data_IF_367570253279
#
_entry.id   IF_367570253279
#
_cell.length_a   1.000
_cell.length_b   1.000
_cell.length_c   1.000
_cell.angle_alpha   90.00
_cell.angle_beta   90.00
_cell.angle_gamma   90.00
#
_symmetry.space_group_name_H-M   'P 1'
#
loop_
_entity.id
_entity.type
_entity.pdbx_description
1 polymer ?
#
# COMPACT_ATOMS: atom_id res chain seq x y z
N UNK A 1 -1.41 19.04 -14.09
CA UNK A 1 -0.22 18.86 -13.48
C UNK A 1 0.06 17.26 -13.88
N UNK A 2 1.56 17.55 -14.01
CA UNK A 2 2.45 15.63 -14.49
C UNK A 2 2.42 15.49 -12.81
N UNK A 3 2.59 13.91 -12.86
CA UNK A 3 3.16 13.26 -10.97
C UNK A 3 4.01 14.03 -10.55
N UNK A 4 5.10 14.40 -10.96
CA UNK A 4 5.73 15.13 -10.53
C UNK A 4 5.80 16.19 -9.35
N UNK A 5 5.02 16.80 -10.26
CA UNK A 5 4.21 18.36 -9.89
C UNK A 5 4.10 18.27 -8.84
N UNK A 6 2.62 17.58 -8.71
CA UNK A 6 1.93 16.86 -8.11
C UNK A 6 2.22 16.88 -6.43
N UNK A 7 3.66 15.49 -6.33
CA UNK A 7 4.16 15.24 -5.25
C UNK A 7 4.87 16.52 -4.59
N UNK A 8 5.59 17.03 -5.39
CA UNK A 8 6.00 18.58 -4.80
C UNK A 8 5.09 19.34 -4.01
N UNK A 9 4.18 19.62 -4.75
CA UNK A 9 2.78 20.29 -4.05
C UNK A 9 2.07 20.07 -2.81
N UNK A 10 2.41 18.51 -2.53
CA UNK A 10 1.72 17.72 -1.79
C UNK A 10 2.82 17.66 -0.73
N UNK A 11 3.56 17.40 -0.82
CA UNK A 11 5.07 17.43 0.54
C UNK A 11 5.06 18.89 0.59
N UNK A 12 5.32 20.41 -0.31
CA UNK A 12 5.15 21.62 0.65
C UNK A 12 4.03 21.53 1.67
N UNK A 13 2.85 21.51 0.48
CA UNK A 13 1.53 21.70 1.25
C UNK A 13 1.95 21.37 3.40
N UNK A 14 2.25 19.47 3.24
CA UNK A 14 2.26 19.25 4.48
C UNK A 14 3.35 19.87 5.55
N UNK A 15 4.89 20.05 4.73
CA UNK A 15 5.58 20.65 5.95
C UNK A 15 4.97 22.17 5.55
N UNK A 16 4.55 22.88 5.09
CA UNK A 16 3.88 24.13 5.67
C UNK A 16 2.72 24.56 6.59
N UNK A 17 1.98 23.59 6.67
CA UNK A 17 1.25 23.10 7.68
C UNK A 17 1.44 22.41 8.91
N UNK A 18 2.71 21.86 9.32
CA UNK A 18 3.43 20.69 9.70
C UNK A 18 2.39 19.58 10.45
N UNK A 19 2.03 19.50 9.65
CA UNK A 19 1.11 17.68 9.51
C UNK A 19 1.99 16.75 9.50
N UNK A 20 3.04 16.64 8.60
CA UNK A 20 4.50 15.94 8.57
C UNK A 20 4.77 15.35 9.42
N UNK A 21 4.90 13.97 9.62
CA UNK A 21 5.88 13.43 11.24
C UNK A 21 6.93 12.47 10.57
N UNK A 22 7.73 11.99 11.52
CA UNK A 22 8.85 10.93 11.21
C UNK A 22 8.14 9.74 10.38
N UNK A 23 9.53 9.74 9.18
CA UNK A 23 10.56 9.80 8.95
C UNK A 23 10.55 11.08 8.36
N UNK A 24 11.63 11.92 8.06
CA UNK A 24 11.98 13.42 7.65
C UNK A 24 13.20 12.66 6.90
N UNK A 25 13.40 13.34 5.96
CA UNK A 25 12.54 14.46 5.31
C UNK A 25 11.56 13.42 4.57
N UNK A 26 10.17 14.39 3.78
CA UNK A 26 9.06 13.58 3.50
C UNK A 26 9.28 13.30 1.96
N UNK A 27 10.21 14.16 1.31
CA UNK A 27 10.41 14.20 -0.17
C UNK A 27 10.99 12.67 -0.47
N UNK A 28 10.51 12.46 -1.36
CA UNK A 28 10.74 10.93 -2.37
C UNK A 28 9.91 9.39 -1.12
N UNK A 29 9.49 10.27 -0.28
CA UNK A 29 8.65 9.14 0.55
C UNK A 29 6.64 9.37 0.84
N UNK A 30 6.15 8.16 0.58
CA UNK A 30 4.73 8.51 1.45
C UNK A 30 5.12 8.64 2.50
N UNK A 31 4.28 10.46 2.77
CA UNK A 31 4.56 11.29 4.26
C UNK A 31 3.43 10.46 4.95
N UNK A 32 4.42 10.02 6.61
CA UNK A 32 3.86 10.04 7.43
C UNK A 32 3.30 11.49 7.74
N UNK A 33 2.03 11.38 8.78
CA UNK A 33 1.32 12.34 8.61
C UNK A 33 0.43 12.22 10.32
N UNK A 34 0.23 13.21 10.88
CA UNK A 34 -0.58 13.38 12.58
C UNK A 34 -1.96 13.17 12.13
N UNK A 35 -2.60 11.96 12.70
CA UNK A 35 -3.62 11.50 12.81
C UNK A 35 -3.53 10.04 11.50
N UNK A 36 -2.52 9.76 11.25
CA UNK A 36 -2.22 8.55 10.84
C UNK A 36 -2.78 6.90 11.80
N UNK A 37 -2.46 7.45 13.21
CA UNK A 37 -3.48 5.99 13.64
C UNK A 37 -4.99 6.37 14.44
N UNK A 38 -5.35 7.53 14.17
CA UNK A 38 -6.98 7.86 13.92
C UNK A 38 -7.35 6.92 12.51
N UNK A 39 -6.74 7.66 11.14
CA UNK A 39 -6.90 6.82 10.18
C UNK A 39 -6.99 5.49 10.27
N UNK A 40 -6.10 4.74 10.68
CA UNK A 40 -6.16 3.27 10.86
C UNK A 40 -7.65 2.43 11.74
N UNK A 41 -7.41 3.50 13.13
CA UNK A 41 -9.07 3.25 13.81
C UNK A 41 -9.83 3.48 12.97
N UNK A 42 -10.03 4.89 12.10
CA UNK A 42 -11.02 4.19 11.59
C UNK A 42 -11.32 3.43 10.23
N UNK A 43 -10.17 2.76 9.63
CA UNK A 43 -10.41 1.83 8.83
C UNK A 43 -11.10 0.77 9.27
N UNK A 44 -10.22 0.73 10.72
CA UNK A 44 -10.81 -0.64 11.65
C UNK A 44 -12.21 -0.81 11.67
N UNK A 45 -13.34 0.29 11.76
CA UNK A 45 -14.72 0.45 12.19
C UNK A 45 -15.50 0.24 10.29
N UNK A 46 -14.21 -0.06 9.16
CA UNK A 46 -14.84 -0.63 7.99
C UNK A 46 -15.57 -2.18 7.99
N UNK A 47 -16.65 -2.61 7.34
CA UNK A 47 -17.57 -4.00 6.78
C UNK A 47 -16.15 -4.32 5.92
N UNK A 48 -15.09 -3.93 4.93
CA UNK A 48 -14.33 -4.78 3.99
C UNK A 48 -12.86 -5.00 5.44
N UNK A 49 -13.04 -3.96 6.01
CA UNK A 49 -11.82 -4.31 7.16
C UNK A 49 -12.04 -5.67 8.03
N UNK A 50 -13.45 -5.50 8.82
CA UNK A 50 -13.67 -6.43 9.64
C UNK A 50 -13.79 -7.77 9.19
N UNK A 51 -14.12 -7.55 7.88
CA UNK A 51 -14.23 -9.44 7.06
C UNK A 51 -13.45 -10.13 7.24
N UNK A 52 -11.93 -8.95 6.66
CA UNK A 52 -10.70 -9.67 6.13
C UNK A 52 -10.28 -10.46 7.30
N UNK A 53 -9.64 -11.73 6.42
CA UNK A 53 -9.05 -12.29 7.13
C UNK A 53 -7.12 -12.21 7.32
N UNK A 54 -6.90 -11.91 5.85
CA UNK A 54 -5.85 -11.70 5.36
C UNK A 54 -5.74 -10.42 4.63
N UNK A 55 -4.64 -9.48 5.47
CA UNK A 55 -4.68 -8.19 4.58
C UNK A 55 -3.27 -8.44 4.12
N UNK A 56 -3.00 -7.25 3.22
CA UNK A 56 -2.11 -6.57 2.20
C UNK A 56 -1.89 -5.25 2.90
N UNK A 57 -0.77 -4.70 3.57
CA UNK A 57 -0.45 -3.75 4.10
C UNK A 57 0.96 -3.80 3.56
N UNK A 58 1.30 -2.35 2.72
CA UNK A 58 2.32 -1.96 2.33
C UNK A 58 3.43 -1.56 3.42
N UNK A 59 4.88 -1.16 3.16
CA UNK A 59 5.89 -1.14 4.54
C UNK A 59 6.04 0.35 4.71
N UNK A 60 4.94 1.21 3.71
CA UNK A 60 5.59 3.02 4.08
C UNK A 60 4.55 3.50 5.53
N UNK A 61 5.53 3.92 6.18
CA UNK A 61 5.68 4.43 7.84
C UNK A 61 3.99 5.12 7.73
N UNK A 62 3.52 5.45 6.95
CA UNK A 62 2.11 6.06 7.32
C UNK A 62 1.23 4.78 7.50
N UNK A 63 0.83 3.71 6.76
CA UNK A 63 0.34 2.37 7.21
C UNK A 63 0.89 1.64 8.28
N UNK A 64 2.29 1.94 9.05
CA UNK A 64 2.91 1.27 10.59
C UNK A 64 1.60 1.12 11.31
N UNK A 65 0.56 2.01 11.90
CA UNK A 65 -0.76 1.79 12.55
C UNK A 65 -1.64 0.98 12.37
N UNK A 66 -1.85 0.80 10.93
CA UNK A 66 -2.69 -0.08 10.35
C UNK A 66 -2.33 -1.73 10.34
N UNK A 67 -0.91 -1.65 10.47
CA UNK A 67 -0.11 -3.21 10.22
C UNK A 67 -0.33 -3.88 11.85
N UNK A 68 0.41 -2.92 12.83
CA UNK A 68 -0.26 -3.02 14.23
C UNK A 68 -1.55 -3.07 14.75
N UNK A 69 -2.56 -2.83 13.88
CA UNK A 69 -4.12 -2.82 14.53
C UNK A 69 -4.11 -3.84 13.92
N UNK A 70 -4.10 -4.52 12.95
CA UNK A 70 -4.82 -5.69 12.09
C UNK A 70 -3.77 -7.10 12.70
N UNK A 71 -2.68 -7.12 13.26
CA UNK A 71 -2.02 -8.00 13.67
C UNK A 71 -2.95 -8.37 15.31
N UNK A 72 -3.18 -6.86 15.81
CA UNK A 72 -3.76 -7.35 17.17
C UNK A 72 -5.42 -7.38 16.96
N UNK A 73 -6.13 -7.70 15.72
CA UNK A 73 -6.95 -7.69 15.46
C UNK A 73 -7.33 -9.74 15.03
N UNK A 74 -5.70 -10.65 15.19
CA UNK A 74 -5.53 -11.31 14.64
C UNK A 74 -6.05 -11.97 12.97
N UNK A 75 -5.80 -10.77 12.37
CA UNK A 75 -5.54 -10.59 11.22
C UNK A 75 -4.11 -11.16 10.64
N UNK A 76 -3.82 -11.95 9.65
CA UNK A 76 -2.40 -12.54 8.94
C UNK A 76 -2.22 -10.91 7.79
N UNK A 77 -1.16 -11.02 7.83
CA UNK A 77 -0.37 -9.54 7.48
C UNK A 77 0.33 -9.85 6.23
N UNK A 78 0.35 -9.59 5.06
CA UNK A 78 1.38 -9.22 3.55
C UNK A 78 1.51 -8.24 4.05
N UNK A 79 3.12 -8.84 3.54
CA UNK A 79 3.73 -6.88 3.59
C UNK A 79 4.60 -7.21 2.25
N UNK A 80 5.33 -6.29 1.70
CA UNK A 80 5.95 -6.47 0.97
C UNK A 80 7.62 -6.44 1.45
N UNK A 81 8.93 -6.75 0.95
CA UNK A 81 9.86 -6.28 1.36
C UNK A 81 10.53 -5.22 0.81
N UNK A 82 11.11 -3.94 1.22
CA UNK A 82 11.82 -3.30 0.58
C UNK A 82 12.34 -3.36 -0.68
N UNK A 83 11.65 -2.47 -1.22
CA UNK A 83 12.09 -2.64 -3.26
C UNK A 83 12.02 -3.81 -3.80
N UNK A 84 11.01 -5.06 -3.12
CA UNK A 84 10.40 -6.21 -3.53
C UNK A 84 12.02 -6.94 -3.87
N UNK A 85 12.80 -6.84 -3.25
CA UNK A 85 14.22 -7.65 -3.23
C UNK A 85 13.94 -9.24 -2.56
N UNK A 86 13.27 -9.08 -1.50
CA UNK A 86 12.81 -10.60 -1.28
C UNK A 86 11.36 -11.01 -1.35
N UNK A 87 10.92 -10.48 -2.00
CA UNK A 87 9.32 -10.74 -2.48
C UNK A 87 8.88 -10.09 -1.19
N UNK A 88 7.96 -11.00 -0.74
CA UNK A 88 6.56 -10.97 0.59
C UNK A 88 6.98 -11.60 1.76
N UNK A 89 6.64 -11.08 2.66
CA UNK A 89 6.54 -11.71 4.44
C UNK A 89 4.74 -11.52 4.75
N UNK A 90 4.79 -12.99 5.38
CA UNK A 90 3.39 -12.90 6.19
C UNK A 90 3.62 -13.01 7.43
N UNK A 91 2.77 -12.39 8.34
CA UNK A 91 3.09 -11.67 9.39
C UNK A 91 1.81 -12.46 10.00
N UNK A 92 2.00 -13.75 11.05
CA UNK A 92 0.62 -14.32 11.87
C UNK A 92 0.90 -13.90 13.29
N UNK A 93 0.05 -13.28 13.45
CA UNK A 93 0.03 -12.88 15.40
C UNK A 93 -0.07 -13.68 15.92
N UNK A 94 -0.60 -15.17 15.65
CA UNK A 94 -0.47 -16.28 16.76
C UNK A 94 0.97 -16.95 17.00
N UNK A 95 2.06 -16.73 16.07
CA UNK A 95 3.35 -16.83 15.81
C UNK A 95 4.11 -15.73 16.25
N UNK A 96 3.33 -14.53 16.54
CA UNK A 96 3.80 -13.18 17.22
C UNK A 96 4.14 -12.63 19.06
N UNK A 97 5.05 -12.46 19.87
CA UNK A 97 5.23 -12.40 21.13
C UNK A 97 5.05 -10.76 21.35
N UNK A 98 5.11 -10.23 20.48
CA UNK A 98 4.95 -8.30 19.94
C UNK A 98 5.05 -8.23 18.57
N UNK A 99 3.19 -7.90 18.59
CA UNK A 99 2.32 -7.57 17.11
C UNK A 99 3.10 -6.21 17.14
N UNK A 100 3.57 -5.15 18.01
CA UNK A 100 3.83 -4.09 17.77
C UNK A 100 5.45 -3.82 17.04
N UNK A 101 6.39 -4.80 17.64
CA UNK A 101 7.46 -4.78 16.61
C UNK A 101 7.43 -5.33 15.76
N UNK A 102 6.24 -6.61 15.54
CA UNK A 102 6.63 -6.97 14.49
C UNK A 102 5.98 -5.94 13.40
N UNK A 103 5.23 -5.23 13.35
CA UNK A 103 4.35 -4.07 12.56
C UNK A 103 5.52 -3.14 12.19
N UNK A 104 6.61 -3.30 12.41
CA UNK A 104 7.44 -2.58 11.60
C UNK A 104 8.65 -3.15 11.14
N UNK A 105 8.73 -2.74 9.91
CA UNK A 105 9.95 -3.05 8.44
C UNK A 105 10.31 -4.15 9.19
N UNK A 106 11.60 -3.59 9.95
CA UNK A 106 12.83 -4.40 11.05
C UNK A 106 12.02 -5.64 11.56
N UNK A 107 11.42 -5.84 12.61
CA UNK A 107 10.54 -6.76 12.91
C UNK A 107 9.84 -7.40 12.13
N UNK A 108 9.23 -7.40 10.99
CA UNK A 108 8.44 -8.03 10.57
C UNK A 108 9.77 -8.64 9.39
N UNK A 109 11.21 -8.37 8.85
CA UNK A 109 11.61 -8.68 8.53
C UNK A 109 12.92 -9.97 9.61
N UNK A 110 12.63 -9.76 10.55
CA UNK A 110 13.44 -10.73 11.88
C UNK A 110 11.94 -11.52 12.48
N UNK A 111 10.77 -11.57 12.45
CA UNK A 111 9.67 -12.79 13.14
C UNK A 111 8.13 -12.97 11.93
N UNK A 112 8.99 -12.32 10.58
CA UNK A 112 7.75 -12.96 9.61
C UNK A 112 8.35 -13.77 9.08
N UNK A 113 7.57 -14.78 7.70
CA UNK A 113 8.09 -15.74 7.34
C UNK A 113 8.33 -15.28 5.89
N UNK A 114 9.11 -15.66 5.42
CA UNK A 114 9.27 -14.90 3.48
C UNK A 114 8.31 -16.44 3.09
N UNK A 115 7.26 -15.96 2.14
CA UNK A 115 6.34 -16.76 1.73
C UNK A 115 6.29 -16.49 -0.22
N UNK A 116 5.90 -17.59 -0.42
CA UNK A 116 5.40 -17.71 -1.93
C UNK A 116 4.27 -16.54 -1.78
N UNK A 117 3.90 -16.11 -3.05
CA UNK A 117 2.63 -15.04 -2.88
C UNK A 117 1.49 -15.87 -3.32
N UNK A 118 2.08 -16.93 -4.30
CA UNK A 118 0.90 -18.17 -5.38
C UNK A 118 0.01 -19.23 -4.00
N UNK A 119 -0.87 -19.30 -4.32
CA UNK A 119 -2.03 -19.75 -3.60
C UNK A 119 -2.33 -18.80 -2.35
N UNK A 120 -1.63 -17.95 -1.86
CA UNK A 120 -2.08 -16.83 -0.47
C UNK A 120 -3.80 -16.24 -1.11
N UNK A 121 -4.71 -15.89 -0.74
CA UNK A 121 -5.79 -15.17 -1.00
C UNK A 121 -5.53 -14.20 0.48
N UNK A 122 -5.63 -12.73 -0.36
CA UNK A 122 -5.75 -11.38 0.19
C UNK A 122 -7.27 -10.56 0.03
N UNK A 123 -8.06 -10.57 0.99
CA UNK A 123 -9.54 -9.77 1.39
C UNK A 123 -9.38 -8.05 1.35
N UNK A 124 -8.27 -8.12 1.73
CA UNK A 124 -7.75 -6.46 1.57
C UNK A 124 -6.89 -5.83 1.19
N UNK A 125 -6.68 -4.64 0.36
CA UNK A 125 -5.30 -4.23 0.17
C UNK A 125 -4.77 -2.67 0.55
N UNK A 126 -4.01 -2.31 1.34
CA UNK A 126 -3.59 -1.10 2.16
C UNK A 126 -2.60 -0.39 1.44
N UNK A 127 -2.56 0.32 0.40
CA UNK A 127 -1.74 1.20 0.08
C UNK A 127 -1.91 2.46 0.33
N UNK A 128 0.05 2.56 0.37
CA UNK A 128 0.64 4.36 1.18
C UNK A 128 0.26 4.97 -0.05
N UNK A 129 -0.19 6.53 -0.06
CA UNK A 129 -0.23 7.53 -1.02
C UNK A 129 0.07 9.09 -1.23
N UNK A 130 0.67 9.42 -1.74
CA UNK A 130 1.67 10.88 -1.93
C UNK A 130 0.08 11.71 -1.89
N UNK A 131 -0.03 11.59 -3.11
CA UNK A 131 -2.16 12.13 -3.35
C UNK A 131 -2.75 11.15 -4.00
N UNK A 132 -4.09 11.53 -3.50
CA UNK A 132 -5.21 10.84 -3.84
C UNK A 132 -6.53 12.02 -4.36
N UNK A 133 -7.43 11.08 -5.74
CA UNK A 133 -7.98 12.38 -5.81
C UNK A 133 -9.61 11.09 -5.63
N UNK A 134 -10.98 12.02 -5.69
CA UNK A 134 -12.14 11.78 -5.16
C UNK A 134 -13.00 10.53 -6.07
N UNK A 135 -11.65 10.25 -7.72
CA UNK A 135 -12.16 9.64 -8.80
C UNK A 135 -11.60 8.13 -8.06
N UNK A 136 -10.77 7.77 -7.25
CA UNK A 136 -9.76 6.72 -6.90
C UNK A 136 -8.80 6.46 -7.66
N UNK A 137 -7.92 8.01 -8.20
CA UNK A 137 -6.30 8.02 -8.88
C UNK A 137 -5.68 7.87 -7.44
N UNK A 138 -4.58 7.28 -7.37
CA UNK A 138 -3.97 7.06 -6.45
C UNK A 138 -1.90 7.25 -6.97
N UNK A 139 -1.45 8.26 -6.57
CA UNK A 139 0.00 8.73 -6.71
C UNK A 139 0.84 8.34 -5.85
N UNK A 140 2.00 7.04 -6.05
CA UNK A 140 2.46 6.62 -4.73
C UNK A 140 3.75 7.79 -4.85
N UNK A 141 4.98 7.44 -4.01
CA UNK A 141 6.30 7.97 -3.71
C UNK A 141 7.36 8.06 -4.94
N UNK A 142 7.26 7.22 -5.95
CA UNK A 142 8.15 7.39 -6.89
C UNK A 142 8.26 6.11 -7.61
N UNK A 143 9.17 5.46 -8.58
CA UNK A 143 9.35 4.56 -9.22
C UNK A 143 8.78 3.07 -9.56
N UNK A 144 7.12 3.39 -8.92
CA UNK A 144 6.22 2.45 -8.87
C UNK A 144 6.40 0.95 -8.82
N UNK A 145 7.08 0.95 -7.46
CA UNK A 145 7.00 -0.12 -6.32
C UNK A 145 5.43 -0.94 -6.10
N UNK A 146 4.52 0.27 -5.26
CA UNK A 146 3.30 -0.03 -4.56
C UNK A 146 2.56 -0.41 -6.32
N UNK A 147 2.59 -0.18 -7.26
CA UNK A 147 1.55 -0.56 -8.06
C UNK A 147 1.99 -1.78 -8.90
N UNK A 148 3.62 -1.98 -8.62
CA UNK A 148 4.20 -3.21 -8.85
C UNK A 148 3.67 -4.44 -7.78
N UNK A 149 3.73 -4.02 -6.63
CA UNK A 149 3.51 -4.61 -5.56
C UNK A 149 1.67 -5.09 -5.80
N UNK A 150 0.55 -4.38 -5.99
CA UNK A 150 -0.86 -4.41 -6.81
C UNK A 150 -0.96 -5.69 -8.24
N UNK A 151 0.41 -5.28 -8.82
CA UNK A 151 0.10 -5.92 -9.88
C UNK A 151 0.51 -7.62 -10.02
N UNK A 152 1.81 -7.66 -8.88
CA UNK A 152 2.23 -9.30 -8.66
C UNK A 152 1.47 -10.22 -7.79
N UNK A 153 0.42 -9.40 -7.21
CA UNK A 153 -1.07 -9.81 -5.97
C UNK A 153 -1.89 -10.26 -7.03
N UNK A 154 -1.78 -9.96 -8.20
CA UNK A 154 -2.86 -9.68 -9.34
C UNK A 154 -2.55 -11.02 -10.00
N UNK A 155 -1.10 -11.00 -10.85
CA UNK A 155 -0.46 -11.88 -11.83
C UNK A 155 -0.42 -13.06 -11.00
N UNK A 156 -0.67 -13.66 -9.77
CA UNK A 156 -0.73 -14.31 -9.21
C UNK A 156 -1.41 -14.96 -8.29
N UNK A 157 -2.87 -14.51 -8.92
CA UNK A 157 -4.28 -15.06 -8.04
C UNK A 157 -4.74 -14.27 -6.95
N UNK A 158 -3.70 -13.77 -6.21
CA UNK A 158 -3.83 -13.36 -4.90
C UNK A 158 -4.71 -12.84 -4.29
N UNK A 159 -5.18 -11.09 -5.50
CA UNK A 159 -5.91 -10.75 -4.92
C UNK A 159 -7.01 -10.50 -6.57
N UNK A 160 -8.44 -10.36 -6.54
CA UNK A 160 -9.42 -10.39 -8.09
C UNK A 160 -9.58 -8.69 -8.24
N UNK A 161 -10.63 -8.56 -9.20
CA UNK A 161 -10.78 -7.35 -9.50
C UNK A 161 -11.88 -6.48 -8.42
N UNK A 162 -12.33 -7.42 -7.54
CA UNK A 162 -13.48 -7.32 -6.82
C UNK A 162 -12.66 -6.91 -5.57
N UNK A 163 -11.61 -7.28 -5.16
CA UNK A 163 -10.91 -7.55 -4.04
C UNK A 163 -10.50 -5.45 -3.87
N UNK A 164 -10.98 -5.35 -2.49
CA UNK A 164 -10.91 -3.65 -1.78
C UNK A 164 -9.76 -3.14 -1.90
N UNK A 165 -9.00 -2.26 -2.30
CA UNK A 165 -8.03 -1.39 -2.15
C UNK A 165 -8.12 0.10 -1.71
N UNK A 166 -7.61 -0.10 -0.38
CA UNK A 166 -7.69 1.50 0.10
C UNK A 166 -6.59 2.24 0.70
N UNK A 167 -6.89 3.54 1.12
CA UNK A 167 -5.72 3.93 1.12
C UNK A 167 -6.02 4.57 2.79
N UNK A 168 -4.96 5.36 3.36
CA UNK A 168 -5.22 5.94 4.68
C UNK A 168 -4.13 6.88 4.74
N UNK A 169 -4.54 8.46 4.56
CA UNK A 169 -4.16 9.53 4.30
C UNK A 169 -4.03 10.86 4.83
N UNK A 170 -3.67 11.43 5.09
CA UNK A 170 -3.76 13.54 5.66
C UNK A 170 -4.89 13.82 4.31
N UNK A 171 -6.06 14.40 4.53
CA UNK A 171 -6.88 15.72 3.97
C UNK A 171 -6.04 16.44 3.14
N UNK A 172 -5.09 16.72 3.44
CA UNK A 172 -4.10 17.28 2.59
C UNK A 172 -3.59 16.56 1.35
N UNK A 173 -3.56 15.03 1.47
CA UNK A 173 -3.00 14.63 0.42
C UNK A 173 -4.37 14.34 -0.66
N UNK A 174 -4.92 15.03 -0.62
CA UNK A 174 -6.37 14.54 -1.17
C UNK A 174 -6.58 15.69 -2.41
N UNK A 175 -6.08 15.66 -4.04
CA UNK A 175 -5.98 16.52 -4.64
C UNK A 175 -7.42 16.37 -5.67
N UNK A 176 -7.14 17.23 -6.68
CA UNK A 176 -8.46 17.59 -8.10
C UNK A 176 -8.25 16.44 -8.28
N UNK A 177 -7.24 16.16 -8.96
CA UNK A 177 -7.10 14.87 -10.33
C UNK A 177 -5.61 14.51 -10.07
N UNK A 178 -5.23 12.83 -10.16
CA UNK A 178 -4.06 12.27 -10.34
C UNK A 178 -4.23 11.68 -11.62
N UNK A 179 -3.77 12.14 -12.43
CA UNK A 179 -3.20 11.50 -13.82
C UNK A 179 -3.14 9.77 -13.64
N UNK A 180 -3.18 9.41 -14.34
CA UNK A 180 -3.42 7.56 -14.27
C UNK A 180 -2.35 7.08 -15.75
N UNK A 181 -2.15 5.67 -15.32
CA UNK A 181 -1.56 5.07 -16.35
C UNK A 181 -2.71 3.97 -16.30
N UNK A 182 -2.04 2.81 -17.23
CA UNK A 182 -2.77 1.69 -17.40
C UNK A 182 -2.04 0.41 -16.23
N UNK A 183 -0.70 0.54 -15.48
CA UNK A 183 -0.61 -0.01 -14.59
C UNK A 183 -0.75 0.98 -13.35
N UNK A 184 -1.16 1.63 -13.04
CA UNK A 184 -1.36 2.66 -11.83
C UNK A 184 -2.38 1.91 -10.81
N UNK A 185 -2.15 1.36 -9.96
CA UNK A 185 -3.29 0.95 -8.94
C UNK A 185 -4.52 1.77 -8.28
N UNK A 186 -5.34 1.93 -8.62
CA UNK A 186 -6.00 2.82 -8.22
C UNK A 186 -6.71 2.57 -6.73
N UNK A 187 -7.73 3.06 -6.19
CA UNK A 187 -7.88 3.15 -4.34
C UNK A 187 -9.92 3.14 -4.79
N UNK A 188 -10.10 2.22 -4.07
CA UNK A 188 -11.94 1.88 -3.60
C UNK A 188 -12.38 2.69 -2.49
N UNK A 189 -11.37 3.38 -1.86
CA UNK A 189 -11.45 3.83 -0.14
C UNK A 189 -10.68 4.73 0.32
N UNK A 190 -10.96 5.91 0.73
CA UNK A 190 -9.39 7.19 0.88
C UNK A 190 -10.14 7.56 2.52
N UNK A 191 -9.70 6.88 3.70
CA UNK A 191 -9.60 6.91 5.18
C UNK A 191 -8.55 8.52 5.58
N UNK A 192 -9.45 8.95 5.97
CA UNK A 192 -8.57 9.98 6.69
C UNK A 192 -9.07 10.06 8.66
N UNK A 193 -8.28 11.03 9.03
CA UNK A 193 -8.46 11.26 10.78
C UNK A 193 -10.02 11.76 10.99
N UNK A 194 -10.33 11.82 10.07
CA UNK A 194 -11.64 12.59 10.64
C UNK A 194 -12.56 11.96 9.36
N UNK A 195 -13.04 11.38 8.00
CA UNK A 195 -13.99 10.78 7.29
C UNK A 195 -13.22 9.74 6.60
N UNK A 196 -14.62 8.73 5.78
CA UNK A 196 -14.13 7.86 5.22
C UNK A 196 -14.64 8.24 3.42
N UNK A 197 -14.17 8.09 2.46
CA UNK A 197 -14.41 8.44 1.68
C UNK A 197 -14.74 7.10 0.39
N UNK A 198 -15.76 7.36 0.10
CA UNK A 198 -15.84 5.76 -1.17
C UNK A 198 -15.78 6.55 -2.53
N UNK A 199 -14.81 6.14 -3.75
CA UNK A 199 -14.17 6.70 -4.71
C UNK A 199 -15.41 6.57 -6.03
N UNK A 200 -15.21 7.37 -6.72
CA UNK A 200 -16.26 7.19 -8.08
C UNK A 200 -15.78 5.79 -8.78
N UNK A 201 -15.02 5.18 -8.63
CA UNK A 201 -14.62 4.03 -8.85
C UNK A 201 -14.45 4.11 -10.78
N UNK A 202 -13.49 5.34 -10.84
CA UNK A 202 -13.52 5.50 -12.18
C UNK A 202 -12.40 5.01 -13.25
N UNK A 203 -11.63 4.39 -12.60
CA UNK A 203 -10.47 3.77 -12.71
C UNK A 203 -10.56 2.52 -12.53
N UNK A 204 -9.80 1.64 -13.90
CA UNK A 204 -10.10 -0.08 -14.16
C UNK A 204 -8.56 -0.62 -13.13
N UNK A 205 -8.51 -1.36 -12.02
CA UNK A 205 -7.75 -1.82 -11.71
C UNK A 205 -6.96 -2.68 -12.66
N UNK A 206 -5.26 -2.79 -12.75
CA UNK A 206 -4.66 -3.39 -13.35
C UNK A 206 -4.93 -5.01 -13.27
N UNK A 207 -5.14 -5.77 -14.72
CA UNK A 207 -5.19 -7.06 -14.62
C UNK A 207 -3.63 -7.91 -14.23
N UNK A 208 -2.61 -7.33 -14.14
CA UNK A 208 -1.44 -8.40 -13.51
C UNK A 208 0.02 -7.19 -14.22
N UNK A 209 0.68 -7.74 -14.17
CA UNK A 209 1.93 -7.02 -14.64
C UNK A 209 1.91 -6.74 -15.97
N UNK A 210 2.12 -5.63 -16.53
CA UNK A 210 2.36 -5.00 -18.02
C UNK A 210 3.58 -5.55 -18.12
N UNK A 211 4.16 -6.67 -18.79
CA UNK A 211 5.48 -7.26 -19.08
C UNK A 211 6.42 -6.27 -19.90
N UNK A 212 5.39 -5.71 -20.68
CA UNK A 212 6.24 -5.22 -21.86
C UNK A 212 6.65 -3.82 -21.66
N UNK A 213 6.07 -2.93 -20.07
CA UNK A 213 6.66 -2.12 -19.68
C UNK A 213 7.72 -1.98 -18.66
N UNK A 214 7.89 -3.05 -18.15
CA UNK A 214 8.87 -3.49 -17.33
C UNK A 214 10.73 -2.58 -17.62
N UNK A 215 11.32 -1.65 -16.55
CA UNK A 215 12.71 -1.70 -16.75
C UNK A 215 13.08 -2.82 -17.06
N UNK A 216 14.45 -2.53 -18.03
CA UNK A 216 15.41 -3.43 -18.32
C UNK A 216 16.36 -4.31 -17.14
N UNK A 217 16.15 -3.56 -16.30
CA UNK A 217 16.50 -4.22 -14.79
C UNK A 217 15.67 -4.21 -13.56
N UNK A 218 14.52 -4.62 -14.63
CA UNK A 218 13.41 -5.40 -13.38
C UNK A 218 13.45 -6.57 -12.71
N UNK A 219 13.99 -7.46 -13.44
CA UNK A 219 14.53 -8.75 -12.65
C UNK A 219 15.36 -8.69 -11.76
N UNK A 220 16.57 -8.12 -12.27
CA UNK A 220 18.07 -7.65 -11.14
C UNK A 220 17.28 -7.47 -9.76
N UNK A 221 15.94 -6.12 -9.86
CA UNK A 221 15.77 -5.66 -8.86
C UNK A 221 14.82 -5.95 -7.59
N UNK A 222 13.61 -7.24 -8.59
CA UNK A 222 12.68 -7.71 -8.06
C UNK A 222 12.55 -9.68 -8.84
N UNK A 223 13.51 -9.95 -7.75
CA UNK A 223 13.71 -11.55 -8.65
C UNK A 223 12.40 -12.05 -8.33
N UNK A 224 11.37 -12.35 -7.55
CA UNK A 224 9.93 -12.62 -8.01
C UNK A 224 9.48 -12.51 -9.52
N UNK A 225 9.85 -11.14 -10.19
CA UNK A 225 9.57 -11.72 -11.76
C UNK A 225 9.97 -12.27 -12.01
N UNK A 226 11.05 -13.31 -12.36
CA UNK A 226 11.37 -14.37 -12.89
C UNK A 226 11.10 -15.48 -12.32
N UNK A 227 10.49 -15.90 -11.47
CA UNK A 227 9.35 -16.68 -10.88
C UNK A 227 7.74 -16.97 -11.23
N UNK A 228 7.01 -15.74 -11.11
CA UNK A 228 6.38 -15.20 -11.67
C UNK A 228 5.77 -15.75 -13.57
N UNK A 229 7.27 -15.67 -14.43
CA UNK A 229 7.32 -15.28 -15.69
C UNK A 229 7.24 -16.53 -15.99
N UNK A 230 7.93 -17.58 -15.40
CA UNK A 230 8.29 -19.09 -15.55
C UNK A 230 6.87 -19.88 -15.09
N UNK A 231 5.65 -19.09 -14.62
CA UNK A 231 4.55 -19.80 -14.11
C UNK A 231 3.54 -19.54 -15.42
N UNK A 232 3.77 -18.77 -16.26
CA UNK A 232 2.77 -18.39 -17.16
C UNK A 232 3.09 -18.75 -18.89
#
# INVERSE_FOLDING_TARGET
MDKQSIRELVWTRMEAKGVATFPRPIRGRIPNFKGSRQAAMRLRSLPVYRSAKTVFVNPDAPQLPVREVALRDGKRVIMATPKLQGGFIALDPAEMRDVREAASIRGALRCGNKTDVCGLKVNLVIEGSVAVDRKGGRLGKSRGFGDMEVAILREADVITDTTPIVTTVHPIQIVNEVPMSEHDAPVDLIVTPDRIIETAHTYQKPRGIIWKLLPSDAFKQMPILAELRGKR
#
